data_IF_900271373447
#
_entry.id   IF_900271373447
#
_cell.length_a   1.000
_cell.length_b   1.000
_cell.length_c   1.000
_cell.angle_alpha   90.00
_cell.angle_beta   90.00
_cell.angle_gamma   90.00
#
_symmetry.space_group_name_H-M   'P 1'
#
loop_
_entity.id
_entity.type
_entity.pdbx_description
1 polymer ?
#
# COMPACT_ATOMS: atom_id res chain seq x y z
N UNK A 1 -2.31 -15.75 1.81
CA UNK A 1 -2.34 -15.74 -0.22
C UNK A 1 -3.25 -16.31 -1.19
N UNK A 2 -2.53 -15.80 -2.46
CA UNK A 2 -3.84 -15.59 -3.09
C UNK A 2 -3.46 -16.40 -4.48
N UNK A 3 -4.48 -16.97 -5.16
CA UNK A 3 -4.61 -17.77 -5.93
C UNK A 3 -5.04 -16.85 -7.22
N UNK A 4 -4.49 -17.21 -8.58
CA UNK A 4 -4.76 -16.65 -9.67
C UNK A 4 -4.91 -17.77 -10.56
N UNK A 5 -6.52 -17.55 -11.39
CA UNK A 5 -6.34 -18.88 -12.08
C UNK A 5 -6.74 -20.07 -11.97
N UNK A 6 -6.91 -20.40 -10.58
CA UNK A 6 -6.41 -21.98 -10.06
C UNK A 6 -4.94 -22.12 -9.88
N UNK A 7 -4.47 -21.41 -9.93
CA UNK A 7 -2.65 -21.62 -9.98
C UNK A 7 -2.32 -21.83 -8.71
N UNK A 8 -0.86 -21.80 -8.69
CA UNK A 8 0.04 -21.92 -7.33
C UNK A 8 -0.27 -20.33 -6.05
N UNK A 9 -0.61 -20.69 -5.02
CA UNK A 9 -0.73 -19.49 -4.03
C UNK A 9 0.47 -18.57 -3.92
N UNK A 10 0.05 -17.64 -3.94
CA UNK A 10 1.50 -16.43 -3.99
C UNK A 10 1.26 -15.59 -2.80
N UNK A 11 2.53 -15.39 -1.85
CA UNK A 11 2.23 -14.66 -0.83
C UNK A 11 1.88 -13.39 -0.90
N UNK A 12 1.18 -12.46 -2.13
CA UNK A 12 0.86 -11.09 -2.35
C UNK A 12 0.66 -10.48 -0.79
N UNK A 13 -0.22 -10.96 -0.20
CA UNK A 13 -0.52 -9.66 0.96
C UNK A 13 1.12 -9.80 2.26
N UNK A 14 1.41 -10.63 2.44
CA UNK A 14 3.01 -10.82 3.20
C UNK A 14 3.47 -10.16 2.78
N UNK A 15 4.15 -9.74 1.21
CA UNK A 15 4.71 -8.82 0.22
C UNK A 15 4.56 -7.61 0.51
N UNK A 16 3.22 -7.54 0.19
CA UNK A 16 2.50 -6.19 0.22
C UNK A 16 2.81 -5.66 1.76
N UNK A 17 2.65 -6.29 2.87
CA UNK A 17 3.17 -5.89 4.32
C UNK A 17 4.42 -5.71 4.30
N UNK A 18 5.10 -6.32 4.07
CA UNK A 18 6.91 -5.91 4.19
C UNK A 18 7.30 -5.04 3.30
N UNK A 19 6.38 -4.70 2.17
CA UNK A 19 6.77 -3.19 1.49
C UNK A 19 5.89 -2.19 2.41
N UNK A 20 4.88 -2.13 2.86
CA UNK A 20 4.64 -0.47 3.43
C UNK A 20 5.34 -0.99 5.04
N UNK A 21 5.72 -1.74 5.32
CA UNK A 21 6.95 -1.88 6.49
C UNK A 21 8.28 -0.68 5.66
N UNK A 22 8.41 -1.13 5.06
CA UNK A 22 9.68 -0.78 4.22
C UNK A 22 9.59 0.61 3.90
N UNK A 23 8.79 0.84 3.34
CA UNK A 23 8.47 2.39 2.86
C UNK A 23 8.08 3.16 4.31
N UNK A 24 7.47 2.87 5.09
CA UNK A 24 7.12 3.71 6.23
C UNK A 24 8.52 3.65 6.46
N UNK A 25 9.19 3.22 6.68
CA UNK A 25 10.03 3.34 7.74
C UNK A 25 11.47 3.88 7.16
N UNK A 26 11.21 4.67 5.42
CA UNK A 26 11.97 4.84 5.02
C UNK A 26 11.81 6.54 4.84
N UNK A 27 10.04 6.79 4.48
CA UNK A 27 9.13 7.95 4.85
C UNK A 27 9.66 8.40 5.81
N UNK A 28 8.74 7.79 7.04
CA UNK A 28 9.19 8.28 8.29
C UNK A 28 10.83 8.81 8.88
N UNK A 29 11.84 8.28 8.50
CA UNK A 29 13.36 8.76 8.62
C UNK A 29 13.39 10.24 7.75
N UNK A 30 13.04 10.65 6.55
CA UNK A 30 13.17 11.26 5.58
C UNK A 30 12.42 12.47 6.04
N UNK A 31 11.01 12.14 6.60
CA UNK A 31 10.12 12.98 6.65
C UNK A 31 10.13 13.99 8.50
N UNK A 32 10.81 13.40 8.93
CA UNK A 32 11.00 13.62 10.32
C UNK A 32 9.55 13.56 11.33
N UNK A 33 8.76 12.55 10.43
CA UNK A 33 7.12 13.01 11.15
C UNK A 33 6.55 11.26 10.93
N UNK A 34 5.89 10.89 11.60
CA UNK A 34 4.95 9.43 11.79
C UNK A 34 4.22 9.36 10.35
N UNK A 35 4.27 8.83 9.54
CA UNK A 35 3.92 8.36 8.45
C UNK A 35 3.08 7.28 7.83
N UNK A 36 1.68 7.18 8.04
CA UNK A 36 1.02 6.11 8.12
C UNK A 36 1.15 5.61 6.55
N UNK A 37 1.20 4.80 7.14
CA UNK A 37 1.59 3.83 5.51
C UNK A 37 0.37 2.20 5.36
N UNK A 38 -0.54 2.24 4.43
CA UNK A 38 -1.68 1.12 4.67
C UNK A 38 -1.40 0.14 3.39
N UNK A 39 -0.86 -0.88 3.51
CA UNK A 39 -0.83 -1.76 2.26
C UNK A 39 -2.14 -1.64 1.64
N UNK A 40 -2.24 -1.88 0.56
CA UNK A 40 -3.27 -2.18 -0.87
C UNK A 40 -2.87 -3.12 -1.46
N UNK A 41 -3.54 -4.24 -2.52
CA UNK A 41 -3.83 -5.42 -3.19
C UNK A 41 -4.75 -5.05 -4.20
N UNK A 42 -4.58 -4.61 -5.23
CA UNK A 42 -5.68 -4.24 -6.71
C UNK A 42 -5.43 -5.40 -7.08
N UNK A 43 -6.78 -5.85 -7.70
CA UNK A 43 -6.44 -7.29 -8.73
C UNK A 43 -6.93 -6.66 -9.85
N UNK A 44 -6.67 -6.24 -11.09
CA UNK A 44 -7.19 -5.39 -12.36
C UNK A 44 -7.37 -6.60 -13.27
N UNK A 45 -8.43 -6.31 -13.77
CA UNK A 45 -8.60 -7.44 -14.98
C UNK A 45 -9.43 -8.85 -14.61
N UNK A 46 -9.91 -8.68 -13.02
CA UNK A 46 -10.16 -9.68 -13.15
C UNK A 46 -11.77 -10.09 -12.89
N UNK A 47 -12.48 -11.28 -13.20
CA UNK A 47 -13.79 -11.10 -13.57
C UNK A 47 -14.83 -11.37 -11.91
N UNK A 48 -13.65 -12.34 -10.85
CA UNK A 48 -13.81 -12.32 -9.45
C UNK A 48 -12.76 -12.60 -8.97
N UNK A 49 -13.40 -11.78 -7.86
CA UNK A 49 -12.42 -11.92 -6.46
C UNK A 49 -13.02 -12.39 -5.24
N UNK A 50 -12.21 -13.50 -4.62
CA UNK A 50 -12.70 -14.35 -3.68
C UNK A 50 -11.93 -13.60 -2.20
N UNK A 51 -12.27 -12.74 -1.51
CA UNK A 51 -11.53 -12.88 -0.01
C UNK A 51 -12.22 -13.67 1.41
N UNK A 52 -10.82 -14.14 1.66
CA UNK A 52 -11.02 -14.72 2.95
C UNK A 52 -11.21 -13.50 4.21
N UNK A 53 -12.15 -13.53 4.67
CA UNK A 53 -12.45 -12.36 6.34
C UNK A 53 -10.98 -12.20 6.76
N UNK A 54 -10.19 -13.09 7.11
CA UNK A 54 -9.09 -13.02 8.03
C UNK A 54 -8.12 -12.36 7.42
N UNK A 55 -7.96 -11.38 6.63
CA UNK A 55 -6.68 -10.51 5.81
C UNK A 55 -6.84 -8.92 6.14
N UNK A 56 -7.20 -8.66 7.34
CA UNK A 56 -7.87 -7.05 7.74
C UNK A 56 -6.12 -6.09 7.74
N UNK A 57 -5.11 -6.69 7.25
CA UNK A 57 -4.14 -6.22 8.03
C UNK A 57 -3.49 -5.70 6.37
N UNK A 58 -4.03 -5.59 4.95
CA UNK A 58 -3.76 -5.38 3.97
C UNK A 58 -5.48 -5.26 3.09
N UNK A 59 -5.67 -3.90 2.48
CA UNK A 59 -6.57 -4.01 1.94
C UNK A 59 -6.96 -4.64 0.16
N UNK A 60 -7.62 -5.49 0.18
CA UNK A 60 -8.02 -6.31 -0.96
C UNK A 60 -8.82 -5.76 -2.10
N UNK A 61 -9.06 -5.23 -2.99
CA UNK A 61 -10.08 -4.48 -4.11
C UNK A 61 -9.49 -4.86 -5.18
N UNK A 62 -10.99 -4.97 -6.13
CA UNK A 62 -10.92 -4.88 -7.52
C UNK A 62 -10.85 -3.42 -7.91
N UNK A 63 -10.41 -3.06 -9.46
CA UNK A 63 -10.59 -1.72 -10.08
C UNK A 63 -11.57 -0.77 -9.60
N UNK A 64 -12.66 -1.63 -9.88
CA UNK A 64 -14.04 -1.23 -9.69
C UNK A 64 -14.17 -0.66 -7.87
N UNK A 65 -13.42 -0.99 -7.30
CA UNK A 65 -13.25 -1.04 -6.41
C UNK A 65 -12.50 0.37 -5.66
N UNK A 66 -11.89 0.76 -6.22
CA UNK A 66 -10.58 1.31 -5.83
C UNK A 66 -11.12 2.97 -5.22
N UNK A 67 -12.07 3.39 -6.04
CA UNK A 67 -13.09 4.55 -5.74
C UNK A 67 -13.11 4.27 -4.07
N UNK A 68 -13.48 3.33 -3.31
CA UNK A 68 -13.55 3.42 -2.05
C UNK A 68 -12.51 3.99 -1.46
N UNK A 69 -11.62 4.36 -2.07
CA UNK A 69 -9.91 5.20 -0.95
C UNK A 69 -10.33 6.76 -1.36
N UNK A 70 -11.49 7.08 -2.15
CA UNK A 70 -11.94 9.15 -2.43
C UNK A 70 -12.63 9.33 -1.21
N UNK A 71 -13.42 8.82 -0.15
CA UNK A 71 -13.23 9.41 1.02
C UNK A 71 -12.46 9.27 2.14
N UNK A 72 -11.48 8.50 1.77
CA UNK A 72 -10.46 8.81 3.32
C UNK A 72 -9.39 9.93 2.75
N UNK A 73 -10.12 10.41 4.19
CA UNK A 73 -9.44 12.41 4.10
C UNK A 73 -8.64 12.26 6.00
N UNK A 74 -8.00 13.25 6.52
CA UNK A 74 -8.24 13.55 7.42
C UNK A 74 -6.96 13.24 8.44
N UNK A 75 -5.71 12.44 8.05
CA UNK A 75 -4.45 11.90 8.36
C UNK A 75 -3.06 12.90 8.31
N UNK A 76 -2.78 13.71 7.61
CA UNK A 76 -2.00 14.68 7.21
C UNK A 76 -2.05 16.30 6.69
N UNK A 77 -1.53 16.84 7.46
CA UNK A 77 -1.40 18.49 7.00
C UNK A 77 -1.14 18.58 5.48
N UNK A 78 -1.21 20.01 4.70
CA UNK A 78 -1.33 19.34 3.42
C UNK A 78 0.35 19.68 3.50
N UNK A 79 1.48 20.31 4.23
CA UNK A 79 3.03 20.65 4.43
C UNK A 79 3.05 19.12 4.22
N UNK A 80 2.57 18.36 5.13
CA UNK A 80 3.52 16.56 5.43
C UNK A 80 3.01 16.13 3.94
N UNK A 81 1.88 16.06 3.34
CA UNK A 81 1.70 15.55 1.82
C UNK A 81 2.65 16.03 1.06
N UNK A 82 2.92 17.07 1.01
CA UNK A 82 4.01 17.59 0.30
C UNK A 82 5.47 17.42 0.68
N UNK A 83 6.00 17.06 1.51
CA UNK A 83 6.99 16.41 2.23
C UNK A 83 6.89 15.19 1.61
N UNK A 84 6.17 14.48 1.91
CA UNK A 84 6.60 12.63 2.27
C UNK A 84 5.99 12.54 0.27
N UNK A 85 5.64 13.59 -0.75
CA UNK A 85 5.42 13.35 -2.46
C UNK A 85 6.78 13.71 -2.44
N UNK A 86 7.89 14.61 -2.39
CA UNK A 86 9.18 15.07 -2.06
C UNK A 86 10.67 14.26 -1.93
N UNK A 87 10.04 13.64 -0.58
CA UNK A 87 10.72 12.39 -0.28
C UNK A 87 10.54 10.97 -1.07
N UNK A 88 9.20 10.83 -1.38
CA UNK A 88 8.96 9.68 -2.35
C UNK A 88 9.50 9.42 -3.76
N UNK A 89 9.78 10.99 -4.23
CA UNK A 89 10.39 11.18 -5.50
C UNK A 89 11.64 10.83 -5.67
N UNK A 90 12.48 10.94 -4.52
CA UNK A 90 14.00 11.30 -4.85
C UNK A 90 14.42 9.80 -4.75
N UNK A 91 14.90 9.74 -6.00
CA UNK A 91 15.16 8.17 -5.99
C UNK A 91 16.80 7.59 -5.29
N UNK A 92 17.61 8.54 -4.78
CA UNK A 92 18.92 8.23 -4.10
C UNK A 92 18.47 8.12 -2.66
N UNK A 93 17.01 8.28 -2.04
CA UNK A 93 16.57 7.93 -0.74
C UNK A 93 16.07 6.02 -1.06
N UNK A 94 15.82 6.10 -1.89
CA UNK A 94 15.51 4.55 -2.10
C UNK A 94 16.51 3.94 -2.23
N UNK A 95 17.62 4.25 -3.42
CA UNK A 95 19.16 3.54 -3.47
C UNK A 95 19.94 3.37 -2.15
N UNK A 96 19.82 4.08 -0.67
CA UNK A 96 20.39 4.31 0.52
C UNK A 96 19.74 3.97 1.51
N UNK A 97 18.58 2.88 1.33
CA UNK A 97 17.54 2.67 2.24
C UNK A 97 17.60 1.42 2.54
#
# INVERSE_FOLDING_TARGET
MAKVNGGKPVPYAAASKAEASYVQGVLQRHCGFAVPVEPALVFVGVTSLYRAATQFAVWIYQEREVSAFGPLAGRLAPNQVEQIYAVARHRRIWLQS
#
